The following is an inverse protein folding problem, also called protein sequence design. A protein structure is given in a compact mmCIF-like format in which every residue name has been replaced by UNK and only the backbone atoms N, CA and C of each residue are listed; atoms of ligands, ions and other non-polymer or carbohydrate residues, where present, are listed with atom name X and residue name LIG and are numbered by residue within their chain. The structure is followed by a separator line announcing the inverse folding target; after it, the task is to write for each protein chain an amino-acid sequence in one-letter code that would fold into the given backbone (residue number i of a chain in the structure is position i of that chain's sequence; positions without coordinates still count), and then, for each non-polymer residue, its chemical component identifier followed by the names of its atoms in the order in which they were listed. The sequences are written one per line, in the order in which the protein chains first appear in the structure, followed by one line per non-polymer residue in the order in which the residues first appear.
data_IF_033054731776
#
_entry.id   IF_033054731776
#
_cell.length_a   1.000
_cell.length_b   1.000
_cell.length_c   1.000
_cell.angle_alpha   90.00
_cell.angle_beta   90.00
_cell.angle_gamma   90.00
#
_symmetry.space_group_name_H-M   'P 1'
#
loop_
_entity.id
_entity.type
_entity.pdbx_description
1 polymer ?
#
# COMPACT_ATOMS: atom_id res chain seq x y z
N UNK A 1 -3.33 -8.53 -9.15
CA UNK A 1 -4.36 -8.43 -8.47
C UNK A 1 -5.86 -9.12 -9.15
N UNK A 2 -6.63 -9.97 -8.36
CA UNK A 2 -8.18 -10.64 -9.30
C UNK A 2 -8.40 -8.94 -9.53
N UNK A 3 -9.41 -9.27 -10.94
CA UNK A 3 -10.30 -8.33 -11.73
C UNK A 3 -11.30 -7.85 -10.38
N UNK A 4 -11.69 -6.69 -10.65
CA UNK A 4 -12.92 -5.74 -9.16
C UNK A 4 -13.99 -6.79 -9.87
N UNK A 5 -14.93 -6.80 -8.59
CA UNK A 5 -16.29 -7.42 -8.89
C UNK A 5 -17.41 -6.38 -9.70
N UNK A 6 -17.27 -6.50 -10.69
CA UNK A 6 -18.10 -5.48 -11.30
C UNK A 6 -19.32 -4.57 -10.64
N UNK A 7 -19.75 -5.33 -10.05
CA UNK A 7 -21.05 -5.16 -9.25
C UNK A 7 -20.86 -4.44 -7.54
N UNK A 8 -20.08 -4.37 -7.37
CA UNK A 8 -19.14 -4.18 -5.80
C UNK A 8 -18.30 -2.52 -6.20
N UNK A 9 -18.95 -1.45 -5.51
CA UNK A 9 -18.62 0.40 -5.12
C UNK A 9 -18.02 0.23 -4.34
N UNK A 10 -16.67 0.30 -4.54
CA UNK A 10 -15.39 0.42 -3.27
C UNK A 10 -15.62 1.68 -2.98
N UNK A 11 -15.69 2.79 -3.68
CA UNK A 11 -15.77 3.69 -3.70
C UNK A 11 -16.93 4.60 -2.45
N UNK A 12 -17.88 4.31 -2.69
CA UNK A 12 -18.90 4.68 -1.99
C UNK A 12 -19.18 3.63 -0.48
N UNK A 13 -18.67 2.12 -1.25
CA UNK A 13 -18.59 1.69 0.40
C UNK A 13 -17.39 2.25 1.70
N UNK A 14 -16.10 2.69 1.11
CA UNK A 14 -15.20 3.28 1.66
C UNK A 14 -15.39 4.75 2.15
N UNK A 15 -16.39 5.24 1.27
CA UNK A 15 -17.32 6.64 2.00
C UNK A 15 -18.29 6.68 3.07
N UNK A 16 -18.95 5.06 3.13
CA UNK A 16 -19.90 4.70 4.10
C UNK A 16 -19.15 4.17 5.29
N UNK A 17 -17.95 3.62 5.14
CA UNK A 17 -17.00 3.64 6.56
C UNK A 17 -16.39 4.86 6.95
N UNK A 18 -16.03 5.62 6.30
CA UNK A 18 -16.08 7.42 6.84
C UNK A 18 -16.91 7.88 7.35
N UNK A 19 -18.41 7.74 7.50
CA UNK A 19 -19.39 8.00 7.42
C UNK A 19 -19.89 6.98 9.19
N UNK A 20 -18.94 6.18 9.53
CA UNK A 20 -19.71 5.40 10.58
C UNK A 20 -20.38 4.27 10.44
N UNK A 21 -20.67 3.80 8.87
CA UNK A 21 -21.20 2.73 8.69
C UNK A 21 -20.23 1.11 9.00
N UNK A 22 -20.53 0.62 9.71
CA UNK A 22 -20.17 -0.61 10.31
C UNK A 22 -20.38 -1.96 9.02
N UNK A 23 -21.58 -1.93 8.88
CA UNK A 23 -22.21 -2.70 7.69
C UNK A 23 -21.12 -2.49 6.21
N UNK A 24 -20.98 -1.14 5.82
CA UNK A 24 -19.83 -1.12 4.56
C UNK A 24 -18.76 -1.66 5.60
N UNK A 25 -18.01 -1.51 6.30
CA UNK A 25 -16.57 -2.14 6.29
C UNK A 25 -16.49 -3.79 6.54
N UNK A 26 -17.95 -4.53 6.93
CA UNK A 26 -18.05 -5.78 7.24
C UNK A 26 -18.37 -6.61 6.01
N UNK A 27 -19.11 -5.62 4.71
CA UNK A 27 -19.19 -5.85 3.22
C UNK A 27 -18.21 -6.09 2.81
N UNK A 28 -17.06 -4.23 2.69
CA UNK A 28 -15.54 -5.15 2.65
C UNK A 28 -14.55 -5.78 3.01
N UNK A 29 -14.81 -6.06 3.98
CA UNK A 29 -14.10 -7.56 4.90
C UNK A 29 -14.42 -8.59 4.09
N UNK A 30 -15.67 -9.27 3.89
CA UNK A 30 -16.11 -10.13 3.45
C UNK A 30 -15.55 -11.00 1.71
N UNK A 31 -15.76 -9.60 1.28
CA UNK A 31 -15.15 -9.80 0.06
C UNK A 31 -13.85 -9.61 -0.04
N UNK A 32 -13.34 -8.94 0.40
CA UNK A 32 -11.10 -8.91 0.18
C UNK A 32 -10.71 -9.85 0.81
N UNK A 33 -11.33 -10.07 2.36
CA UNK A 33 -10.24 -10.49 3.11
C UNK A 33 -9.34 -11.67 2.86
N UNK A 34 -9.85 -12.47 2.15
CA UNK A 34 -9.15 -13.83 1.54
C UNK A 34 -8.32 -13.25 0.20
N UNK A 35 -8.68 -11.91 -0.21
CA UNK A 35 -7.29 -12.64 -1.16
C UNK A 35 -5.93 -11.56 -0.65
N UNK A 36 -6.53 -10.06 0.53
CA UNK A 36 -5.86 -9.28 0.77
C UNK A 36 -4.93 -9.98 1.72
N UNK A 37 -5.64 -11.78 2.79
CA UNK A 37 -4.70 -11.97 3.75
C UNK A 37 -3.60 -13.19 2.73
N UNK A 38 -4.02 -13.64 1.72
CA UNK A 38 -2.87 -13.65 0.82
C UNK A 38 -1.68 -12.97 -0.14
N UNK A 39 -1.96 -11.58 -0.14
CA UNK A 39 -1.16 -10.78 -0.17
C UNK A 39 -0.39 -10.33 1.18
N UNK A 40 -0.87 -10.15 2.22
CA UNK A 40 -0.09 -10.28 3.83
C UNK A 40 0.90 -11.62 3.77
N UNK A 41 0.08 -12.54 3.98
CA UNK A 41 1.20 -14.20 4.07
C UNK A 41 2.25 -14.16 3.24
N UNK A 42 2.27 -13.86 1.69
CA UNK A 42 3.40 -13.92 1.02
C UNK A 42 4.61 -12.42 1.51
N UNK A 43 4.36 -11.69 2.05
CA UNK A 43 5.33 -10.57 2.85
C UNK A 43 5.39 -10.95 4.19
N UNK A 44 4.83 -11.36 4.89
CA UNK A 44 5.21 -11.80 6.50
C UNK A 44 5.47 -12.96 6.35
N UNK A 45 4.84 -14.07 5.88
CA UNK A 45 5.41 -15.79 5.41
C UNK A 45 4.94 -16.16 6.80
N UNK A 46 4.54 -16.02 8.07
CA UNK A 46 4.19 -16.56 8.80
C UNK A 46 2.21 -16.14 9.03
N UNK A 47 2.07 -17.51 8.94
CA UNK A 47 0.29 -17.35 9.20
C UNK A 47 -0.67 -16.89 9.98
N UNK A 48 -0.01 -16.84 11.52
CA UNK A 48 -0.96 -15.72 12.23
C UNK A 48 -0.36 -14.54 12.43
N UNK A 49 0.85 -14.38 12.13
CA UNK A 49 1.13 -12.33 11.65
C UNK A 49 0.21 -11.81 10.51
N UNK A 50 0.20 -12.70 9.73
CA UNK A 50 -0.45 -12.78 8.27
C UNK A 50 -2.19 -12.23 8.80
N UNK A 51 -2.82 -12.92 9.46
CA UNK A 51 -3.85 -12.63 10.58
C UNK A 51 -4.18 -11.41 11.06
N UNK A 52 -3.00 -11.27 11.88
CA UNK A 52 -3.12 -10.13 12.47
C UNK A 52 -2.76 -8.71 11.84
N UNK A 53 -1.62 -9.07 11.12
CA UNK A 53 -2.27 -7.68 10.10
C UNK A 53 -3.08 -7.42 9.26
N UNK A 54 -3.82 -8.73 8.86
CA UNK A 54 -5.64 -8.03 8.43
C UNK A 54 -6.14 -7.66 8.99
N UNK A 55 -6.42 -7.80 10.26
CA UNK A 55 -7.07 -7.22 11.24
C UNK A 55 -6.86 -5.96 11.46
N UNK A 56 -5.78 -5.81 11.86
CA UNK A 56 -4.83 -4.25 11.96
C UNK A 56 -4.92 -3.52 10.62
N UNK A 57 -5.09 -4.05 9.67
CA UNK A 57 -5.06 -3.39 8.16
C UNK A 57 -6.56 -2.85 8.39
N UNK A 58 -7.41 -3.67 8.59
CA UNK A 58 -9.06 -3.32 8.54
C UNK A 58 -9.37 -2.35 9.37
N UNK A 59 -8.93 -2.27 10.68
CA UNK A 59 -9.14 -1.17 11.90
C UNK A 59 -8.13 0.12 11.54
N UNK A 60 -7.09 0.16 10.59
CA UNK A 60 -6.96 1.07 10.04
C UNK A 60 -7.49 2.13 9.15
N UNK A 61 -8.08 0.87 8.14
CA UNK A 61 -9.37 1.58 7.04
C UNK A 61 -10.18 2.32 7.40
N UNK A 62 -10.98 1.61 8.34
CA UNK A 62 -12.05 2.46 9.14
C UNK A 62 -11.26 4.00 9.82
N UNK A 63 -10.50 3.61 10.75
CA UNK A 63 -9.52 5.14 11.47
C UNK A 63 -9.69 5.56 10.14
N UNK A 64 -9.04 5.56 9.14
CA UNK A 64 -8.62 6.45 7.98
C UNK A 64 -9.73 6.62 6.45
N UNK A 65 -10.79 6.17 6.72
CA UNK A 65 -11.58 6.14 5.69
C UNK A 65 -11.90 7.46 5.15
N UNK A 66 -12.09 8.36 6.10
CA UNK A 66 -11.91 10.21 5.26
C UNK A 66 -11.13 10.38 4.75
N UNK A 67 -9.92 9.73 5.17
CA UNK A 67 -8.45 9.94 4.38
C UNK A 67 -8.03 9.71 2.63
N UNK A 68 -9.25 9.10 2.43
CA UNK A 68 -9.70 8.28 1.07
C UNK A 68 -9.59 9.72 0.07
N UNK A 69 -8.74 9.84 -1.13
CA UNK A 69 -9.07 10.62 -2.09
C UNK A 69 -9.25 10.28 -3.50
N UNK A 70 -10.60 9.78 -3.66
CA UNK A 70 -10.48 9.31 -5.03
C UNK A 70 -9.57 9.94 -6.45
N UNK A 71 -9.80 11.22 -6.26
CA UNK A 71 -8.59 11.58 -7.22
C UNK A 71 -7.05 11.05 -7.04
N UNK A 72 -6.56 10.43 -6.28
CA UNK A 72 -5.38 9.85 -5.99
C UNK A 72 -5.00 8.36 -6.67
N UNK A 73 -6.49 7.37 -6.51
CA UNK A 73 -6.64 6.31 -7.10
C UNK A 73 -7.92 5.76 -6.59
N UNK A 74 -8.17 4.34 -7.29
CA UNK A 74 -9.26 3.54 -7.00
C UNK A 74 -9.27 3.72 -5.29
N UNK A 75 -10.11 3.34 -4.90
CA UNK A 75 -10.55 2.46 -3.41
C UNK A 75 -10.15 1.21 -3.23
N UNK A 76 -10.10 0.08 -3.93
CA UNK A 76 -9.13 -0.75 -4.10
C UNK A 76 -8.28 -0.89 -4.05
N UNK A 77 -7.52 -0.21 -4.56
CA UNK A 77 -6.04 0.43 -4.61
C UNK A 77 -5.42 0.72 -3.51
N UNK A 78 -6.15 1.95 -2.65
CA UNK A 78 -5.88 2.57 -1.22
C UNK A 78 -5.98 1.49 -0.43
N UNK A 79 -7.35 0.58 0.04
CA UNK A 79 -6.93 -0.23 0.85
C UNK A 79 -5.99 -1.85 0.55
N UNK A 80 -5.83 -1.81 -0.89
CA UNK A 80 -4.53 -2.79 -1.03
C UNK A 80 -3.07 -2.54 -0.54
N UNK A 81 -3.02 -1.03 -0.42
CA UNK A 81 -1.76 -0.37 0.06
C UNK A 81 -1.78 -0.19 1.25
N UNK A 82 -2.62 0.12 2.36
CA UNK A 82 -2.86 0.21 3.37
C UNK A 82 -2.74 -1.48 4.19
N UNK A 83 -3.12 -2.44 3.90
CA UNK A 83 -2.67 -3.78 3.74
C UNK A 83 -1.13 -4.50 3.71
N UNK A 84 -1.08 -3.60 2.44
CA UNK A 84 0.31 -4.08 2.10
C UNK A 84 1.83 -3.06 2.96
N UNK A 85 1.44 -1.96 3.12
CA UNK A 85 2.18 -1.38 4.28
C UNK A 85 2.07 -1.79 5.40
N UNK A 86 0.91 -2.57 5.85
CA UNK A 86 0.99 -2.84 7.42
C UNK A 86 1.74 -4.50 7.69
N UNK A 87 2.07 -5.18 6.19
CA UNK A 87 2.29 -6.30 6.23
C UNK A 87 3.95 -6.28 6.11
N UNK A 88 4.29 -4.87 5.37
CA UNK A 88 5.59 -4.75 5.41
C UNK A 88 6.29 -4.23 6.89
N UNK A 89 5.97 -3.57 7.20
CA UNK A 89 5.94 -3.30 8.16
C UNK A 89 6.47 -4.23 9.30
N UNK A 90 5.30 -4.66 9.43
CA UNK A 90 5.44 -6.42 10.80
C UNK A 90 6.54 -7.20 10.02
N UNK A 91 6.89 -7.74 8.66
CA UNK A 91 7.47 -7.88 8.43
C UNK A 91 9.26 -7.42 8.56
N UNK A 92 9.62 -6.28 8.41
CA UNK A 92 10.80 -5.27 8.95
C UNK A 92 10.71 -5.28 10.36
N UNK A 93 9.46 -5.28 11.33
CA UNK A 93 9.48 -5.66 13.08
C UNK A 93 10.54 -6.94 13.34
N UNK A 94 9.80 -8.00 12.51
CA UNK A 94 10.21 -9.65 12.74
C UNK A 94 11.64 -9.44 12.13
N UNK A 95 11.79 -8.96 11.24
CA UNK A 95 13.65 -8.97 11.00
C UNK A 95 14.50 -8.33 11.74
N UNK A 96 14.36 -7.11 12.52
CA UNK A 96 14.66 -6.45 13.38
C UNK A 96 14.91 -7.21 14.81
N UNK A 97 13.99 -8.24 15.38
CA UNK A 97 13.78 -9.58 16.37
C UNK A 97 14.73 -10.22 16.09
N UNK A 98 15.03 -10.91 14.88
CA UNK A 98 15.96 -11.93 14.70
C UNK A 98 17.28 -11.85 15.22
N UNK A 99 18.34 -12.72 15.64
CA UNK A 99 19.62 -12.71 15.73
C UNK A 99 20.60 -12.12 14.31
N UNK A 100 21.03 -11.45 14.29
CA UNK A 100 22.59 -11.29 13.42
C UNK A 100 22.79 -12.40 12.55
N UNK A 101 22.98 -13.76 12.56
CA UNK A 101 23.17 -14.83 11.69
C UNK A 101 22.20 -15.05 10.93
N UNK A 102 20.92 -15.04 10.97
CA UNK A 102 20.03 -15.57 9.63
C UNK A 102 19.32 -14.54 9.01
N UNK A 103 20.38 -13.26 8.91
CA UNK A 103 19.75 -11.89 7.95
C UNK A 103 20.21 -12.16 6.66
N UNK A 104 20.98 -12.90 6.74
CA UNK A 104 21.68 -13.20 4.88
C UNK A 104 20.57 -14.37 4.03
N UNK A 105 20.34 -15.11 4.79
CA UNK A 105 19.05 -16.17 4.47
C UNK A 105 17.77 -15.54 3.64
N UNK A 106 17.54 -14.51 4.41
CA UNK A 106 15.97 -13.65 4.22
C UNK A 106 16.11 -12.71 2.67
N UNK A 107 17.18 -12.58 2.85
CA UNK A 107 17.53 -10.94 1.58
C UNK A 107 17.29 -11.88 0.17
N UNK A 108 17.41 -13.34 0.32
CA UNK A 108 17.39 -13.58 -0.85
C UNK A 108 16.04 -14.16 -1.38
N UNK A 109 15.14 -13.75 -0.63
CA UNK A 109 13.71 -14.34 -0.96
C UNK A 109 13.22 -12.93 -1.07
N UNK A 110 13.39 -12.04 -1.28
CA UNK A 110 12.57 -10.55 -1.40
C UNK A 110 12.33 -10.03 -3.02
N UNK A 111 12.29 -11.33 -3.75
CA UNK A 111 11.55 -11.11 -5.29
C UNK A 111 10.28 -10.12 -4.95
N UNK A 112 10.31 -9.29 -5.83
CA UNK A 112 8.92 -8.28 -6.15
C UNK A 112 8.27 -9.29 -6.75
N UNK A 113 6.54 -9.21 -5.83
CA UNK A 113 6.00 -10.04 -7.30
C UNK A 113 5.44 -9.36 -8.83
N UNK A 114 5.73 -10.70 -9.43
CA UNK A 114 5.69 -10.42 -10.99
C UNK A 114 4.52 -9.22 -11.58
N UNK A 115 4.96 -8.16 -11.57
CA UNK A 115 3.96 -7.60 -12.17
C UNK A 115 3.63 -7.95 -13.62
N UNK A 116 2.53 -7.88 -13.64
CA UNK A 116 1.65 -7.88 -15.21
C UNK A 116 2.81 -7.30 -15.96
N UNK A 117 3.19 -8.17 -17.54
CA UNK A 117 4.53 -6.68 -18.08
C UNK A 117 4.27 -5.87 -18.99
N UNK A 118 2.90 -6.07 -19.51
CA UNK A 118 2.81 -4.84 -20.49
C UNK A 118 2.22 -3.35 -19.83
N UNK A 119 2.10 -3.24 -18.68
CA UNK A 119 1.97 -1.89 -18.22
C UNK A 119 3.21 -1.12 -17.73
N UNK A 120 4.02 -2.40 -17.12
CA UNK A 120 5.51 -1.52 -16.75
C UNK A 120 6.33 -0.72 -17.56
N UNK A 121 6.16 -0.33 -18.70
CA UNK A 121 7.19 -0.12 -19.31
C UNK A 121 6.24 1.66 -19.79
N UNK A 122 5.17 1.45 -19.80
CA UNK A 122 4.46 2.98 -19.40
C UNK A 122 4.80 3.54 -18.10
N UNK A 123 4.37 2.63 -17.64
CA UNK A 123 4.93 3.02 -15.44
C UNK A 123 6.45 3.68 -15.42
N UNK A 124 6.83 2.84 -15.94
CA UNK A 124 8.85 3.03 -15.90
C UNK A 124 8.64 4.77 -16.46
N UNK A 125 8.22 5.06 -17.83
CA UNK A 125 8.59 6.61 -18.69
C UNK A 125 7.92 7.24 -17.51
N UNK A 126 6.51 7.07 -17.10
CA UNK A 126 6.02 8.23 -16.08
C UNK A 126 6.70 8.32 -14.78
N UNK A 127 7.42 7.49 -14.55
CA UNK A 127 7.91 7.47 -13.20
C UNK A 127 9.59 8.38 -13.27
N UNK A 128 9.82 8.46 -14.76
CA UNK A 128 11.06 9.05 -15.13
C UNK A 128 10.84 10.74 -15.76
N UNK A 129 9.84 10.68 -16.19
CA UNK A 129 9.22 11.91 -16.18
C UNK A 129 8.91 13.02 -15.02
N UNK A 130 8.97 12.17 -13.60
CA UNK A 130 8.81 12.84 -12.71
C UNK A 130 9.99 13.64 -11.90
N UNK A 131 10.07 14.58 -11.28
CA UNK A 131 11.02 15.18 -10.58
C UNK A 131 11.64 14.27 -9.25
N UNK A 132 13.02 14.36 -9.16
CA UNK A 132 13.38 13.12 -8.44
C UNK A 132 12.77 13.46 -6.72
N UNK A 133 12.39 14.13 -6.13
CA UNK A 133 11.78 14.25 -4.91
C UNK A 133 10.61 13.39 -5.00
N UNK A 134 9.57 13.75 -5.84
CA UNK A 134 8.28 13.25 -6.42
C UNK A 134 8.33 11.79 -6.44
N UNK A 135 9.19 11.19 -7.48
CA UNK A 135 9.98 9.95 -8.20
C UNK A 135 10.26 9.15 -6.66
N UNK A 136 11.13 9.40 -5.82
CA UNK A 136 11.85 8.68 -4.75
C UNK A 136 11.07 8.81 -3.74
N UNK A 137 9.98 9.98 -3.46
CA UNK A 137 8.73 9.30 -2.21
C UNK A 137 7.61 8.55 -2.87
N UNK A 138 7.69 8.66 -4.11
CA UNK A 138 6.70 7.14 -4.58
C UNK A 138 7.11 6.22 -4.29
N UNK A 139 8.44 5.68 -4.96
CA UNK A 139 9.11 4.62 -5.12
C UNK A 139 8.65 4.18 -3.53
N UNK A 140 10.13 5.08 -2.59
CA UNK A 140 9.97 4.86 -0.92
C UNK A 140 8.87 4.38 -0.76
N UNK A 141 7.36 5.03 -0.80
CA UNK A 141 6.04 4.44 0.15
C UNK A 141 5.44 3.08 -1.24
N UNK A 142 5.36 3.33 -1.78
CA UNK A 142 4.77 2.15 -3.02
C UNK A 142 5.86 0.89 -3.08
N UNK A 143 7.01 0.98 -3.53
CA UNK A 143 8.05 0.24 -3.65
C UNK A 143 8.50 -0.47 -2.44
N UNK A 144 9.03 0.09 -1.88
CA UNK A 144 9.66 -0.18 -0.65
C UNK A 144 8.66 -0.35 0.88
N UNK A 145 7.65 0.35 0.61
CA UNK A 145 6.69 0.43 1.61
C UNK A 145 6.85 1.21 3.13
N UNK A 146 7.52 2.39 2.83
CA UNK A 146 8.10 3.55 3.97
C UNK A 146 6.84 4.03 4.49
N UNK A 147 6.52 4.47 5.56
CA UNK A 147 5.36 5.73 6.01
C UNK A 147 6.31 7.05 5.67
N UNK A 148 5.24 7.82 5.47
CA UNK A 148 5.65 9.10 5.45
C UNK A 148 7.23 9.89 6.53
N UNK A 149 6.77 9.46 7.33
CA UNK A 149 7.92 9.84 8.31
C UNK A 149 9.20 8.90 8.40
N UNK A 150 9.32 8.00 7.48
CA UNK A 150 10.59 7.16 7.68
C UNK A 150 11.21 8.43 6.00
N UNK A 151 10.14 8.15 5.76
CA UNK A 151 10.48 9.21 4.04
C UNK A 151 11.11 10.37 4.46
N UNK A 152 10.59 11.46 5.42
CA UNK A 152 11.36 12.58 5.88
C UNK A 152 12.30 12.47 6.57
N UNK A 153 12.86 11.02 7.45
CA UNK A 153 13.72 10.66 7.93
C UNK A 153 14.91 10.97 6.81
N UNK A 154 14.53 9.88 6.29
CA UNK A 154 15.38 9.45 5.27
C UNK A 154 16.14 10.09 4.08
N UNK A 155 14.70 11.26 3.70
CA UNK A 155 15.54 12.82 2.75
C UNK A 155 15.47 13.44 3.38
N UNK A 156 15.64 14.05 4.27
CA UNK A 156 16.05 14.98 5.49
C UNK A 156 15.01 16.05 5.38
N UNK A 157 14.08 15.67 4.95
CA UNK A 157 12.84 16.88 4.36
C UNK A 157 11.20 16.71 5.37
N UNK A 158 11.06 17.99 5.17
CA UNK A 158 9.72 18.36 6.64
C UNK A 158 8.68 16.91 6.01
N UNK A 159 7.82 16.42 6.97
CA UNK A 159 6.87 15.35 6.60
C UNK A 159 5.77 16.31 5.98
N UNK A 160 5.39 17.66 5.55
CA UNK A 160 4.64 18.01 4.71
C UNK A 160 5.08 18.21 3.40
N UNK A 161 6.40 18.58 3.46
CA UNK A 161 6.54 18.34 1.53
C UNK A 161 6.58 16.57 1.43
N UNK A 162 6.97 15.56 1.90
CA UNK A 162 6.94 14.41 1.42
C UNK A 162 5.67 14.27 1.26
N UNK A 163 4.29 14.50 1.98
CA UNK A 163 2.95 14.68 1.67
C UNK A 163 2.56 14.88 0.47
N UNK A 164 2.97 16.39 0.12
CA UNK A 164 2.81 17.42 -1.24
C UNK A 164 3.45 16.88 -2.34
N UNK A 165 4.50 15.80 -1.88
CA UNK A 165 5.47 15.28 -3.48
C UNK A 165 4.73 13.91 -3.57
N UNK A 166 4.22 13.31 -2.95
CA UNK A 166 3.61 11.91 -3.09
C UNK A 166 2.14 12.59 -4.32
N UNK A 167 1.27 13.50 -3.08
CA UNK A 167 0.01 13.68 -3.64
C UNK A 167 0.45 14.48 -5.06
N UNK A 168 0.90 15.27 -5.22
CA UNK A 168 1.21 15.54 -6.56
C UNK A 168 1.94 14.62 -7.58
N UNK A 169 2.79 14.08 -7.14
CA UNK A 169 3.15 12.60 -7.72
C UNK A 169 2.48 11.98 -8.36
N UNK A 170 1.33 11.69 -7.26
CA UNK A 170 0.78 10.75 -7.66
C UNK A 170 -0.60 11.24 -9.12
N UNK A 171 -0.76 12.50 -8.97
CA UNK A 171 -1.83 13.03 -9.71
C UNK A 171 -0.82 12.99 -11.24
N UNK A 172 0.66 13.29 -11.67
CA UNK A 172 1.29 13.47 -12.69
C UNK A 172 0.81 12.11 -13.36
N UNK A 173 1.81 11.17 -12.55
CA UNK A 173 1.38 9.45 -12.93
C UNK A 173 -0.16 9.30 -13.96
N UNK A 174 -1.10 9.44 -12.61
CA UNK A 174 -2.11 9.52 -13.11
C UNK A 174 -2.56 10.32 -14.83
N UNK A 175 -2.41 11.57 -14.94
CA UNK A 175 -2.62 12.28 -16.04
C UNK A 175 -1.39 11.43 -16.96
N UNK A 176 -0.29 11.19 -16.71
CA UNK A 176 1.13 10.67 -17.78
C UNK A 176 -0.13 9.20 -18.14
N UNK A 177 -0.07 8.05 -17.43
CA UNK A 177 -1.07 6.95 -17.62
C UNK A 177 -2.42 6.83 -18.47
N UNK A 178 -3.38 8.27 -18.40
CA UNK A 178 -4.78 8.25 -19.07
C UNK A 178 -4.45 8.55 -20.27
#
# INVERSE_FOLDING_TARGET
MPPPHPDFDYESTVEACARGDATALQALYSRESRWLLGVAQRIVRDRDAAHDVLQDAFVQIWQRASTFDRTLGSARGWIYTVVRHKALDESRRAQRELPAGDLLEQLSANAAPEAVAADTDALSRCLDALDAPKRDCIVSAFVEGLTHEQIAARLTAPLGSVKSWIRRGLLALRDCLS
#
